data_IF_858601110322
#
_entry.id   IF_858601110322
#
_cell.length_a   1.000
_cell.length_b   1.000
_cell.length_c   1.000
_cell.angle_alpha   90.00
_cell.angle_beta   90.00
_cell.angle_gamma   90.00
#
_symmetry.space_group_name_H-M   'P 1'
#
loop_
_entity.id
_entity.type
_entity.pdbx_description
1 polymer ?
#
# COMPACT_ATOMS: atom_id res chain seq x y z
N UNK A 1 -25.51 16.41 6.99
CA UNK A 1 -24.18 15.20 6.61
C UNK A 1 -23.17 15.31 7.12
N UNK A 2 -22.44 14.42 7.47
CA UNK A 2 -20.90 14.61 7.73
C UNK A 2 -20.16 14.84 6.62
N UNK A 3 -19.15 15.87 5.95
CA UNK A 3 -18.89 15.57 4.73
C UNK A 3 -17.58 14.42 4.83
N UNK A 4 -17.73 13.51 3.75
CA UNK A 4 -17.17 12.34 3.65
C UNK A 4 -15.29 12.75 3.62
N UNK A 5 -15.30 12.49 4.94
CA UNK A 5 -13.33 12.41 4.91
C UNK A 5 -12.10 13.96 4.99
N UNK A 6 -11.35 13.41 5.68
CA UNK A 6 -10.26 14.34 5.64
C UNK A 6 -9.63 14.70 4.48
N UNK A 7 -8.76 16.04 3.98
CA UNK A 7 -8.17 16.18 2.43
C UNK A 7 -7.31 15.55 2.74
N UNK A 8 -7.22 15.05 1.05
CA UNK A 8 -6.03 14.29 0.59
C UNK A 8 -5.08 14.18 1.42
N UNK A 9 -4.37 12.92 2.67
CA UNK A 9 -3.00 12.91 2.88
C UNK A 9 -1.81 12.34 2.06
N UNK A 10 -1.07 13.75 1.37
CA UNK A 10 0.27 12.95 0.46
C UNK A 10 1.31 13.57 1.28
N UNK A 11 2.21 12.87 0.78
CA UNK A 11 3.65 13.30 0.78
C UNK A 11 4.39 13.27 -0.37
N UNK A 12 4.99 14.95 0.11
CA UNK A 12 6.34 14.95 -1.19
C UNK A 12 7.73 14.03 -1.21
N UNK A 13 7.45 13.06 -1.88
CA UNK A 13 8.48 12.19 -2.62
C UNK A 13 9.55 12.86 -3.80
N UNK A 14 10.28 14.07 -4.06
CA UNK A 14 10.73 14.02 -4.90
C UNK A 14 12.11 14.57 -4.75
N UNK A 15 12.50 14.59 -3.31
CA UNK A 15 13.63 14.29 -2.53
C UNK A 15 14.24 13.14 -2.78
N UNK A 16 13.56 11.80 -2.61
CA UNK A 16 13.92 10.73 -2.67
C UNK A 16 14.12 10.11 -4.36
N UNK A 17 13.08 10.81 -5.07
CA UNK A 17 13.07 10.64 -6.06
C UNK A 17 14.14 10.79 -7.04
N UNK A 18 15.03 12.29 -6.13
CA UNK A 18 15.93 13.07 -7.28
C UNK A 18 17.14 12.62 -6.39
N UNK A 19 17.39 11.49 -5.37
CA UNK A 19 18.82 10.29 -4.96
C UNK A 19 18.55 9.52 -5.38
N UNK A 20 17.67 8.92 -6.66
CA UNK A 20 17.05 7.98 -7.77
C UNK A 20 16.57 6.73 -7.10
N UNK A 21 16.29 6.91 -5.96
CA UNK A 21 15.04 5.80 -5.12
C UNK A 21 13.73 6.16 -5.82
N UNK A 22 13.36 4.55 -6.40
CA UNK A 22 11.57 4.46 -6.85
C UNK A 22 11.34 3.53 -5.92
N UNK A 23 9.99 3.90 -5.89
CA UNK A 23 9.11 3.03 -5.51
C UNK A 23 9.07 1.34 -6.70
N UNK A 24 9.39 0.31 -5.83
CA UNK A 24 9.50 -0.92 -6.74
C UNK A 24 8.37 -1.68 -6.75
N UNK A 25 7.34 -1.56 -5.73
CA UNK A 25 6.06 -1.95 -5.72
C UNK A 25 5.00 -1.31 -5.75
N UNK A 26 3.82 -1.63 -6.20
CA UNK A 26 2.73 -0.71 -6.87
C UNK A 26 1.36 -1.25 -5.92
N UNK A 27 0.71 -0.20 -5.50
CA UNK A 27 -0.26 -0.35 -4.56
C UNK A 27 -0.93 -1.96 -4.88
N UNK A 28 -1.61 -2.03 -6.02
CA UNK A 28 -2.29 -3.36 -6.07
C UNK A 28 -1.36 -4.64 -6.01
N UNK A 29 -0.26 -4.41 -6.57
CA UNK A 29 0.50 -5.57 -5.93
C UNK A 29 0.99 -5.93 -4.88
N UNK A 30 1.29 -4.83 -4.06
CA UNK A 30 1.44 -4.91 -2.60
C UNK A 30 0.50 -5.55 -1.82
N UNK A 31 -0.91 -5.32 -2.12
CA UNK A 31 -2.16 -5.32 -1.34
C UNK A 31 -1.99 -7.22 -1.89
N UNK A 32 -2.10 -7.49 -2.66
CA UNK A 32 -2.20 -9.31 -3.43
C UNK A 32 -1.28 -9.74 -2.79
N UNK A 33 -0.04 -9.06 -2.60
CA UNK A 33 1.29 -10.14 -1.94
C UNK A 33 0.78 -10.14 -0.69
N UNK A 34 0.60 -9.38 0.41
CA UNK A 34 -0.23 -9.45 1.76
C UNK A 34 -1.47 -10.37 2.36
N UNK A 35 -2.27 -10.08 1.84
CA UNK A 35 -3.65 -10.86 1.18
C UNK A 35 -3.32 -12.19 1.16
N UNK A 36 -2.26 -12.88 -0.58
CA UNK A 36 -2.09 -14.16 -0.31
C UNK A 36 -1.16 -14.64 0.83
N UNK A 37 0.60 -14.01 1.40
CA UNK A 37 0.80 -14.13 3.04
C UNK A 37 -0.15 -14.48 4.18
N UNK A 38 -1.34 -13.56 4.03
CA UNK A 38 -2.33 -13.63 5.31
C UNK A 38 -3.02 -14.86 5.05
N UNK A 39 -3.95 -15.45 3.88
CA UNK A 39 -4.88 -16.20 3.42
C UNK A 39 -4.29 -18.01 3.63
N UNK A 40 -2.94 -17.53 3.09
CA UNK A 40 -1.82 -18.77 3.75
C UNK A 40 -1.71 -19.19 5.03
N UNK A 41 -1.59 -18.12 5.94
CA UNK A 41 -1.27 -17.89 6.93
C UNK A 41 -2.37 -18.30 8.08
N UNK A 42 -3.48 -17.96 7.40
CA UNK A 42 -4.48 -18.06 8.52
C UNK A 42 -5.95 -18.80 7.34
N UNK A 43 -5.38 -19.66 6.73
CA UNK A 43 -6.26 -20.79 5.93
C UNK A 43 -6.41 -21.83 7.19
N UNK A 44 -7.56 -22.22 7.26
CA UNK A 44 -8.32 -23.10 8.25
C UNK A 44 -8.14 -24.32 7.12
N UNK A 45 -6.97 -25.34 8.61
CA UNK A 45 -7.09 -26.56 7.94
C UNK A 45 -8.05 -27.22 7.94
N UNK A 46 -8.77 -28.13 6.74
CA UNK A 46 -10.03 -28.83 6.37
C UNK A 46 -9.37 -29.91 6.58
#
# INVERSE_FOLDING_TARGET
>A
SKPDGTPRKLMDVSKLNNAGWKAKIELRAGIEMVYQEFSEKYQPQV
#
